data_IF_763911861740
#
_entry.id   IF_763911861740
#
_cell.length_a   1.000
_cell.length_b   1.000
_cell.length_c   1.000
_cell.angle_alpha   90.00
_cell.angle_beta   90.00
_cell.angle_gamma   90.00
#
_symmetry.space_group_name_H-M   'P 1'
#
loop_
_entity.id
_entity.type
_entity.pdbx_description
1 polymer ?
#
# COMPACT_ATOMS: atom_id res chain seq x y z
N UNK A 1 -17.07 41.72 -14.05
CA UNK A 1 -17.57 40.88 -12.72
C UNK A 1 -17.86 39.59 -12.93
N UNK A 2 -18.37 38.72 -12.94
CA UNK A 2 -18.98 37.84 -14.05
C UNK A 2 -19.22 36.48 -12.49
N UNK A 3 -20.54 37.06 -11.82
CA UNK A 3 -20.80 35.49 -10.73
C UNK A 3 -21.55 34.50 -11.47
N UNK A 4 -20.87 33.15 -11.20
CA UNK A 4 -20.96 32.20 -11.33
C UNK A 4 -21.93 31.76 -10.65
N UNK A 5 -23.22 31.20 -10.63
CA UNK A 5 -24.18 30.29 -9.78
C UNK A 5 -23.30 28.96 -9.46
N UNK A 6 -23.67 28.92 -8.02
CA UNK A 6 -23.42 27.45 -7.41
C UNK A 6 -25.18 26.87 -7.79
N UNK A 7 -24.75 26.02 -8.90
CA UNK A 7 -25.65 24.76 -8.98
C UNK A 7 -25.20 23.92 -8.19
N UNK A 8 -26.08 23.75 -6.71
CA UNK A 8 -25.99 22.40 -6.11
C UNK A 8 -26.72 21.10 -6.77
N UNK A 9 -26.61 20.44 -7.54
CA UNK A 9 -26.65 19.01 -8.03
C UNK A 9 -25.79 18.75 -9.54
N UNK A 10 -24.56 18.62 -9.02
CA UNK A 10 -23.77 17.58 -9.56
C UNK A 10 -23.17 16.18 -9.46
N UNK A 11 -24.35 15.51 -10.11
CA UNK A 11 -23.79 14.00 -10.02
C UNK A 11 -22.35 13.92 -10.55
N UNK A 12 -21.57 14.02 -9.82
CA UNK A 12 -20.20 13.13 -10.17
C UNK A 12 -20.03 12.18 -10.88
N UNK A 13 -20.43 11.97 -11.98
CA UNK A 13 -20.35 10.83 -13.25
C UNK A 13 -19.19 10.61 -13.59
N UNK A 14 -18.62 9.78 -13.09
CA UNK A 14 -16.86 8.63 -13.29
C UNK A 14 -17.30 8.45 -14.90
N UNK A 15 -16.22 9.33 -15.74
CA UNK A 15 -15.62 8.60 -17.06
C UNK A 15 -14.51 8.05 -16.99
N UNK A 16 -13.71 6.91 -16.95
CA UNK A 16 -12.91 6.13 -17.04
C UNK A 16 -11.88 7.05 -17.90
N UNK A 17 -11.14 7.17 -18.10
CA UNK A 17 -9.69 8.26 -19.10
C UNK A 17 -9.79 9.34 -19.32
N UNK A 18 -10.30 10.42 -18.24
CA UNK A 18 -10.29 11.87 -18.53
C UNK A 18 -9.17 12.44 -17.61
N UNK A 19 -8.30 13.06 -17.86
CA UNK A 19 -7.31 13.62 -16.78
C UNK A 19 -8.24 14.32 -16.18
N UNK A 20 -7.54 14.88 -14.63
CA UNK A 20 -8.39 16.12 -13.74
C UNK A 20 -6.79 16.46 -13.38
N UNK A 21 -6.85 17.56 -13.67
CA UNK A 21 -5.69 18.49 -12.37
C UNK A 21 -6.14 18.69 -11.52
N UNK A 22 -5.31 18.44 -10.01
CA UNK A 22 -5.64 18.61 -8.89
C UNK A 22 -5.28 19.77 -8.18
N UNK A 23 -5.97 20.76 -8.14
CA UNK A 23 -6.02 22.04 -7.14
C UNK A 23 -4.58 23.16 -7.76
N UNK A 24 -4.18 23.03 -9.27
CA UNK A 24 -3.75 24.02 -9.91
C UNK A 24 -2.34 23.06 -9.24
N UNK A 25 -2.06 21.72 -9.19
CA UNK A 25 -0.84 21.70 -8.71
C UNK A 25 -0.42 20.32 -9.56
N UNK A 26 0.78 21.11 -10.72
CA UNK A 26 0.89 20.18 -12.04
C UNK A 26 1.41 18.99 -11.55
N UNK A 27 1.48 18.44 -10.33
CA UNK A 27 2.55 17.37 -10.71
C UNK A 27 1.26 16.14 -9.67
N UNK A 28 0.49 16.35 -9.84
CA UNK A 28 -1.42 15.58 -9.33
C UNK A 28 -1.97 15.22 -10.12
N UNK A 29 -1.57 14.45 -10.97
CA UNK A 29 -2.28 13.45 -12.27
C UNK A 29 -3.09 12.83 -11.61
N UNK A 30 -4.73 13.13 -11.87
CA UNK A 30 -5.65 12.59 -11.62
C UNK A 30 -6.51 11.59 -12.71
N UNK A 31 -6.30 10.21 -12.07
CA UNK A 31 -6.99 9.16 -12.51
C UNK A 31 -8.41 9.20 -12.31
N UNK A 32 -8.76 9.33 -11.23
CA UNK A 32 -9.95 9.01 -10.28
C UNK A 32 -9.68 9.87 -9.44
N UNK A 33 -11.50 10.48 -9.40
CA UNK A 33 -11.64 11.36 -8.36
C UNK A 33 -13.29 11.48 -7.27
N UNK A 34 -13.15 10.91 -5.89
CA UNK A 34 -14.35 11.07 -5.29
C UNK A 34 -14.69 12.54 -4.82
N UNK A 35 -15.34 12.68 -4.27
CA UNK A 35 -15.61 14.03 -2.94
C UNK A 35 -14.49 14.61 -2.18
N UNK A 36 -13.60 13.19 -1.52
CA UNK A 36 -12.90 13.36 -1.02
C UNK A 36 -11.60 12.48 -1.10
N UNK A 37 -11.37 11.99 -1.57
CA UNK A 37 -10.48 10.99 -2.23
C UNK A 37 -10.05 10.73 -3.65
N UNK A 38 -8.98 11.04 -4.28
CA UNK A 38 -8.68 10.82 -5.48
C UNK A 38 -7.30 10.07 -5.74
N UNK A 39 -7.42 9.05 -6.64
CA UNK A 39 -6.31 8.23 -6.88
C UNK A 39 -5.09 8.61 -8.09
N UNK A 40 -4.15 9.65 -8.07
CA UNK A 40 -3.22 10.02 -9.10
C UNK A 40 -1.88 9.18 -9.29
N UNK A 41 -0.90 9.26 -10.54
CA UNK A 41 0.22 8.76 -10.99
C UNK A 41 1.00 9.24 -9.78
N UNK A 42 1.81 8.45 -9.35
CA UNK A 42 3.32 8.47 -8.71
C UNK A 42 4.45 8.34 -9.76
N UNK A 43 4.48 9.75 -10.05
CA UNK A 43 5.14 10.39 -10.98
C UNK A 43 6.83 10.16 -10.69
N UNK A 44 6.65 11.01 -9.56
CA UNK A 44 7.83 11.20 -9.00
C UNK A 44 8.61 10.05 -8.70
N UNK A 45 8.15 8.96 -8.45
CA UNK A 45 8.78 7.34 -8.24
C UNK A 45 8.45 6.66 -9.14
N UNK A 46 9.30 6.02 -10.18
CA UNK A 46 8.68 5.15 -11.25
C UNK A 46 8.65 3.93 -10.26
N UNK A 47 7.06 3.79 -10.27
CA UNK A 47 6.40 1.87 -9.64
C UNK A 47 5.66 1.73 -9.81
N UNK A 48 4.89 0.43 -10.74
CA UNK A 48 3.63 -0.05 -10.66
C UNK A 48 2.72 0.30 -9.69
N UNK A 49 2.74 1.24 -9.30
CA UNK A 49 1.58 1.87 -8.12
C UNK A 49 1.21 3.03 -8.37
N UNK A 50 -0.26 3.49 -7.82
CA UNK A 50 -0.93 4.73 -7.56
C UNK A 50 -0.93 5.57 -6.31
N UNK A 51 -0.78 6.79 -6.35
CA UNK A 51 -1.40 7.32 -4.79
C UNK A 51 -2.61 7.48 -4.70
N UNK A 52 -3.27 6.85 -3.95
CA UNK A 52 -4.81 7.63 -3.02
C UNK A 52 -4.37 9.02 -2.20
N UNK A 53 -4.92 9.88 -2.44
CA UNK A 53 -4.91 11.05 -1.33
C UNK A 53 -6.03 11.46 -1.05
N UNK A 54 -5.81 11.87 0.06
CA UNK A 54 -7.41 12.51 1.23
C UNK A 54 -7.02 14.60 0.57
N UNK A 55 -8.54 14.13 -0.54
CA UNK A 55 -8.50 16.06 -0.81
C UNK A 55 -9.72 16.82 0.10
N UNK A 56 -10.36 16.90 1.38
CA UNK A 56 -11.16 17.25 1.80
C UNK A 56 -11.91 18.44 0.76
N UNK A 57 -13.06 18.81 0.98
CA UNK A 57 -13.26 20.16 0.58
C UNK A 57 -13.35 21.18 1.63
N UNK A 58 -13.30 20.61 3.11
CA UNK A 58 -12.78 21.70 4.22
C UNK A 58 -11.73 20.75 4.81
N UNK A 59 -11.04 21.50 5.32
CA UNK A 59 -9.41 20.53 6.07
C UNK A 59 -9.98 20.18 7.26
N UNK A 60 -9.78 18.61 7.75
CA UNK A 60 -10.51 17.59 9.09
C UNK A 60 -9.62 17.57 9.98
N UNK A 61 -8.42 17.38 9.12
CA UNK A 61 -7.18 16.83 10.26
C UNK A 61 -6.07 18.13 10.16
N UNK A 62 -5.35 17.87 11.53
CA UNK A 62 -4.15 18.85 11.83
C UNK A 62 -3.01 19.24 10.59
N UNK A 63 -2.88 20.60 10.39
CA UNK A 63 -1.63 20.41 9.50
C UNK A 63 -0.23 19.88 9.80
N UNK A 64 0.13 19.83 11.04
CA UNK A 64 1.43 19.47 11.71
C UNK A 64 1.57 18.21 11.37
N UNK A 65 0.17 17.32 12.08
CA UNK A 65 -0.16 16.19 11.97
C UNK A 65 -0.05 15.11 11.31
N UNK A 66 1.26 14.30 11.08
CA UNK A 66 1.09 13.41 9.58
C UNK A 66 -0.01 12.55 9.92
N UNK A 67 -1.17 12.35 9.30
CA UNK A 67 -2.40 11.66 9.00
C UNK A 67 -1.93 9.79 8.70
N UNK A 68 -2.30 9.31 9.32
CA UNK A 68 -2.14 7.69 8.93
C UNK A 68 -3.33 7.23 8.98
N UNK A 69 -3.64 5.79 8.49
CA UNK A 69 -4.87 5.22 8.30
C UNK A 69 -5.83 5.05 9.72
N UNK A 70 -4.54 4.72 11.02
CA UNK A 70 -5.56 4.97 11.86
C UNK A 70 -6.25 6.17 12.41
N UNK A 71 -5.97 7.23 12.24
CA UNK A 71 -6.15 8.90 12.25
C UNK A 71 -7.37 9.24 11.81
N UNK A 72 -7.75 8.28 10.33
CA UNK A 72 -9.30 8.14 9.79
C UNK A 72 -10.42 7.94 10.92
N UNK A 73 -11.52 8.70 11.01
CA UNK A 73 -12.69 8.59 11.81
C UNK A 73 -13.43 7.25 10.90
N UNK A 74 -14.30 6.86 11.57
CA UNK A 74 -15.28 5.48 11.28
C UNK A 74 -16.02 6.06 9.76
N UNK A 75 -16.09 7.52 9.68
CA UNK A 75 -17.10 7.82 8.31
C UNK A 75 -15.84 7.81 7.01
N UNK A 76 -14.60 8.32 7.32
CA UNK A 76 -13.91 8.75 6.22
C UNK A 76 -13.53 7.49 6.28
N UNK A 77 -13.21 6.48 7.01
CA UNK A 77 -12.09 5.07 6.54
C UNK A 77 -13.23 4.54 5.59
N UNK A 78 -14.58 4.16 6.11
CA UNK A 78 -16.28 3.80 5.40
C UNK A 78 -16.05 4.21 3.96
N UNK A 79 -16.13 5.85 3.59
CA UNK A 79 -16.06 6.64 2.32
C UNK A 79 -14.51 5.86 1.75
N UNK A 80 -13.48 6.16 2.07
CA UNK A 80 -12.21 5.49 1.47
C UNK A 80 -12.15 3.69 0.58
N UNK A 81 -12.69 3.09 1.94
CA UNK A 81 -12.81 1.65 0.86
C UNK A 81 -14.01 1.53 0.01
N UNK A 82 -14.98 2.24 0.07
CA UNK A 82 -16.16 2.82 -1.17
C UNK A 82 -15.52 3.31 -1.95
N UNK A 83 -15.07 4.16 -1.98
CA UNK A 83 -13.88 5.04 -3.18
C UNK A 83 -12.93 4.21 -4.07
N UNK A 84 -12.15 2.86 -2.77
CA UNK A 84 -11.25 2.16 -3.53
C UNK A 84 -12.13 1.09 -3.99
N UNK A 85 -13.01 0.57 -3.90
CA UNK A 85 -13.54 -0.70 -4.59
C UNK A 85 -14.38 -0.28 -5.74
N UNK A 86 -14.91 1.06 -5.65
CA UNK A 86 -15.35 1.44 -7.49
C UNK A 86 -14.36 1.83 -8.18
N UNK A 87 -12.52 2.30 -7.68
CA UNK A 87 -11.71 2.43 -8.24
C UNK A 87 -11.81 0.73 -8.72
N UNK A 88 -11.25 0.50 -7.99
CA UNK A 88 -10.69 -1.51 -8.26
C UNK A 88 -11.38 -1.84 -9.47
N UNK A 89 -12.49 -1.75 -9.79
CA UNK A 89 -13.79 -1.72 -10.39
C UNK A 89 -14.11 -1.31 -11.74
N UNK A 90 -13.88 -0.23 -11.69
CA UNK A 90 -13.43 0.83 -12.63
C UNK A 90 -12.50 0.39 -14.09
N UNK A 91 -11.32 0.11 -12.99
CA UNK A 91 -10.31 -0.33 -13.63
C UNK A 91 -9.70 -1.52 -14.06
N UNK A 92 -11.33 -2.76 -13.76
CA UNK A 92 -10.62 -4.09 -13.61
C UNK A 92 -9.59 -4.64 -13.12
N UNK A 93 -9.33 -4.29 -11.91
CA UNK A 93 -8.05 -4.28 -10.90
C UNK A 93 -8.17 -5.51 -10.43
N UNK A 94 -9.78 -6.19 -10.22
CA UNK A 94 -9.92 -7.63 -9.58
C UNK A 94 -9.70 -8.62 -9.96
N UNK A 95 -9.18 -8.79 -11.32
CA UNK A 95 -8.72 -9.95 -12.20
C UNK A 95 -7.37 -10.10 -11.98
N UNK A 96 -6.54 -9.37 -11.19
CA UNK A 96 -5.15 -9.14 -11.20
C UNK A 96 -5.05 -9.18 -9.78
N UNK A 97 -3.73 -9.41 -9.04
CA UNK A 97 -2.90 -8.68 -7.67
C UNK A 97 -2.90 -7.41 -7.58
N UNK A 98 -3.44 -7.20 -6.75
CA UNK A 98 -3.95 -5.74 -6.16
C UNK A 98 -3.45 -5.75 -4.83
N UNK A 99 -2.60 -4.78 -4.07
CA UNK A 99 -2.13 -4.64 -2.82
C UNK A 99 -2.40 -3.12 -2.57
N UNK A 100 -3.46 -2.53 -1.46
CA UNK A 100 -3.61 -1.34 -1.15
C UNK A 100 -2.57 -1.12 0.02
N UNK A 101 -1.44 -0.36 0.33
CA UNK A 101 -0.50 0.10 1.36
C UNK A 101 -0.81 1.37 1.95
N UNK A 102 -0.59 1.15 3.07
CA UNK A 102 -0.78 2.42 4.03
C UNK A 102 0.14 2.64 5.01
N UNK A 103 1.04 3.74 5.08
CA UNK A 103 2.60 3.78 5.59
C UNK A 103 1.98 4.36 7.14
N UNK A 104 2.74 3.30 7.93
CA UNK A 104 2.59 3.72 9.84
C UNK A 104 4.26 4.26 10.43
N UNK A 105 3.45 4.55 11.38
CA UNK A 105 5.25 4.61 12.28
C UNK A 105 5.95 5.61 11.48
N UNK A 106 7.49 4.90 11.46
CA UNK A 106 8.27 6.15 10.82
C UNK A 106 8.15 6.14 9.69
N UNK A 107 7.49 4.94 8.83
CA UNK A 107 7.44 5.35 7.08
C UNK A 107 6.17 6.11 6.98
N UNK A 108 5.30 6.76 7.62
CA UNK A 108 4.42 7.64 7.59
C UNK A 108 5.34 9.30 7.28
N UNK A 109 5.65 9.60 6.21
CA UNK A 109 6.32 10.36 5.54
C UNK A 109 5.99 12.01 5.33
N UNK A 110 4.64 11.85 4.83
CA UNK A 110 4.11 13.35 4.60
C UNK A 110 3.14 13.17 5.79
N UNK A 111 2.55 15.04 5.75
CA UNK A 111 1.56 15.39 6.47
C UNK A 111 0.45 14.72 6.17
N UNK A 112 -0.19 14.78 5.13
CA UNK A 112 -1.16 14.57 4.48
C UNK A 112 -1.40 12.80 4.32
N UNK A 113 -2.58 12.07 4.55
CA UNK A 113 -3.10 10.60 4.28
C UNK A 113 -2.79 10.60 2.52
N UNK A 114 -1.78 9.96 2.90
CA UNK A 114 -1.78 8.46 1.60
C UNK A 114 -1.89 7.30 1.99
N UNK A 115 -2.25 6.70 0.51
CA UNK A 115 -2.44 4.96 0.34
C UNK A 115 -1.40 4.89 -0.90
N UNK A 116 -1.02 3.84 -0.91
CA UNK A 116 -0.23 2.97 -2.72
C UNK A 116 -1.73 2.18 -2.93
N UNK A 117 -2.09 2.17 -4.32
CA UNK A 117 -2.79 0.86 -4.84
C UNK A 117 -1.36 0.28 -5.62
N UNK A 118 -0.87 -0.75 -5.52
CA UNK A 118 0.09 -1.35 -6.09
C UNK A 118 -0.32 -2.18 -6.75
N UNK A 119 -0.15 -2.55 -8.43
CA UNK A 119 -0.88 -3.13 -9.49
C UNK A 119 -0.07 -3.80 -10.18
N UNK A 120 -0.59 -5.04 -10.77
CA UNK A 120 0.23 -5.54 -12.22
C UNK A 120 0.59 -4.80 -13.27
N UNK A 121 2.27 -4.93 -13.07
CA UNK A 121 3.16 -3.99 -13.94
C UNK A 121 2.40 -3.97 -15.40
N UNK A 122 1.43 -4.72 -16.35
CA UNK A 122 1.04 -4.45 -17.47
C UNK A 122 -0.08 -3.82 -17.03
N UNK A 123 -0.79 -3.98 -16.17
CA UNK A 123 -2.47 -3.14 -15.86
C UNK A 123 -1.94 -1.84 -15.73
N UNK A 124 -0.94 -1.18 -14.80
CA UNK A 124 -0.47 -0.16 -14.65
C UNK A 124 0.03 0.40 -16.04
N UNK A 125 0.83 0.10 -16.50
CA UNK A 125 1.22 0.49 -18.32
C UNK A 125 0.27 1.18 -19.41
N UNK A 126 -0.83 0.08 -19.02
CA UNK A 126 -2.00 0.28 -20.03
C UNK A 126 -2.71 1.69 -19.23
N UNK A 127 -2.89 1.43 -18.06
CA UNK A 127 -3.68 2.97 -17.49
C UNK A 127 -2.74 3.89 -17.77
N UNK A 128 -1.16 4.23 -17.88
CA UNK A 128 -0.25 5.18 -17.74
C UNK A 128 -0.24 5.35 -19.34
N UNK A 129 -0.79 4.32 -20.37
CA UNK A 129 -0.33 4.49 -21.90
C UNK A 129 -1.99 5.51 -22.45
N UNK A 130 -2.89 4.82 -21.79
CA UNK A 130 -4.17 4.99 -22.41
C UNK A 130 -4.48 6.52 -21.68
N UNK A 131 -3.92 6.91 -20.57
CA UNK A 131 -4.50 8.71 -20.55
C UNK A 131 -3.12 9.54 -20.68
N UNK A 132 -2.41 9.15 -21.81
CA UNK A 132 -1.52 9.88 -22.57
C UNK A 132 -0.64 10.89 -21.81
N UNK A 133 -0.03 10.61 -20.94
CA UNK A 133 0.19 11.27 -19.57
C UNK A 133 1.60 12.53 -20.46
N UNK A 134 1.35 13.86 -20.58
CA UNK A 134 2.47 14.63 -21.14
C UNK A 134 3.68 14.51 -19.91
N UNK A 135 5.04 13.80 -19.93
CA UNK A 135 6.05 13.48 -19.42
C UNK A 135 7.21 14.78 -19.32
N UNK A 136 6.86 15.81 -20.06
CA UNK A 136 7.56 16.82 -20.36
C UNK A 136 8.32 17.84 -19.79
N UNK A 137 7.27 18.07 -19.04
CA UNK A 137 7.25 18.73 -17.72
C UNK A 137 7.65 18.48 -16.54
N UNK A 138 7.91 16.79 -16.28
CA UNK A 138 8.58 16.61 -15.07
C UNK A 138 9.83 16.40 -15.51
N UNK A 139 10.40 16.87 -14.16
CA UNK A 139 12.11 16.49 -14.17
C UNK A 139 12.27 14.93 -13.64
N UNK A 140 13.23 13.97 -14.27
CA UNK A 140 13.97 13.07 -13.83
C UNK A 140 14.81 13.45 -12.35
N UNK A 141 14.74 12.80 -10.90
CA UNK A 141 15.24 12.94 -10.14
C UNK A 141 15.83 11.71 -9.61
N UNK A 142 16.90 11.74 -8.05
CA UNK A 142 17.48 10.93 -7.65
C UNK A 142 16.99 9.43 -7.09
N UNK A 143 14.68 9.59 -7.02
CA UNK A 143 13.96 8.77 -7.04
C UNK A 143 13.49 7.80 -8.38
N UNK A 144 13.98 8.49 -9.77
CA UNK A 144 14.19 7.64 -10.95
C UNK A 144 15.57 7.04 -11.31
N UNK A 145 16.47 6.94 -10.48
CA UNK A 145 17.40 6.48 -10.93
C UNK A 145 17.75 5.41 -10.50
N UNK A 146 17.34 4.18 -11.50
CA UNK A 146 17.79 2.64 -11.11
C UNK A 146 18.31 1.92 -12.04
N UNK A 147 18.75 2.58 -13.01
CA UNK A 147 20.44 2.50 -14.00
C UNK A 147 20.58 3.85 -14.18
N UNK A 148 22.00 3.85 -13.87
CA UNK A 148 22.85 4.98 -14.30
C UNK A 148 21.73 5.47 -15.95
N UNK A 149 21.59 6.99 -15.94
CA UNK A 149 21.35 7.96 -16.42
C UNK A 149 22.45 7.52 -17.95
N UNK A 150 22.34 6.86 -19.35
CA UNK A 150 23.14 6.69 -20.22
C UNK A 150 22.48 8.11 -20.80
N UNK A 151 23.44 9.18 -21.29
CA UNK A 151 23.34 10.08 -22.04
C UNK A 151 22.48 9.97 -23.32
N UNK A 152 21.60 8.51 -23.41
CA UNK A 152 21.01 8.07 -24.40
C UNK A 152 19.60 8.11 -24.89
N UNK A 153 19.18 8.80 -23.33
CA UNK A 153 17.52 8.68 -23.13
C UNK A 153 17.24 9.62 -24.09
N UNK A 154 16.64 9.64 -25.00
CA UNK A 154 16.10 10.80 -25.79
C UNK A 154 14.71 11.28 -25.52
N UNK A 155 13.92 10.60 -24.35
CA UNK A 155 12.47 11.01 -24.35
C UNK A 155 12.24 10.74 -22.54
N UNK A 156 11.78 11.47 -22.11
CA UNK A 156 11.31 10.95 -20.47
C UNK A 156 10.15 10.30 -19.81
N UNK A 157 9.42 10.09 -21.46
CA UNK A 157 8.76 9.29 -21.02
C UNK A 157 8.89 7.43 -21.07
N UNK A 158 9.48 7.51 -22.24
CA UNK A 158 10.52 6.48 -22.46
C UNK A 158 11.51 5.69 -20.90
N UNK A 159 11.73 6.82 -20.25
CA UNK A 159 13.15 6.81 -19.58
C UNK A 159 11.71 6.73 -17.84
N UNK A 160 10.92 6.93 -18.14
CA UNK A 160 9.99 6.43 -16.52
C UNK A 160 9.42 5.07 -17.04
N UNK A 161 8.59 4.49 -18.11
CA UNK A 161 8.50 3.72 -18.78
C UNK A 161 9.40 1.86 -17.86
N UNK A 162 10.90 2.67 -18.69
CA UNK A 162 11.88 1.73 -18.36
C UNK A 162 12.14 1.65 -17.09
N UNK A 163 11.90 2.78 -16.14
CA UNK A 163 12.13 2.67 -14.68
C UNK A 163 11.17 1.91 -13.75
N UNK A 164 10.27 2.19 -14.35
CA UNK A 164 8.52 1.44 -13.96
C UNK A 164 9.03 -0.09 -14.15
N UNK A 165 9.15 -0.56 -14.95
CA UNK A 165 9.57 -2.12 -15.68
C UNK A 165 10.79 -2.22 -14.83
N UNK A 166 11.94 -1.89 -14.70
CA UNK A 166 12.89 -2.13 -13.80
C UNK A 166 12.83 -2.35 -12.25
N UNK A 167 12.06 -1.80 -11.73
CA UNK A 167 11.27 -1.52 -10.41
C UNK A 167 11.08 -3.06 -9.74
N UNK A 168 10.48 -4.01 -10.59
CA UNK A 168 10.06 -5.34 -9.85
C UNK A 168 11.59 -6.02 -9.92
N UNK A 169 12.67 -5.76 -11.07
CA UNK A 169 14.02 -6.64 -11.28
C UNK A 169 14.95 -5.79 -9.61
N UNK A 170 14.61 -4.56 -9.26
CA UNK A 170 14.93 -3.96 -8.11
C UNK A 170 14.80 -4.37 -6.67
N UNK A 171 13.34 -4.76 -7.21
CA UNK A 171 12.60 -4.81 -5.64
C UNK A 171 13.47 -6.57 -5.40
N UNK A 172 13.15 -7.79 -6.35
CA UNK A 172 14.49 -8.70 -6.28
C UNK A 172 15.70 -8.82 -5.42
N UNK A 173 16.19 -8.05 -6.50
CA UNK A 173 17.94 -7.64 -6.18
C UNK A 173 18.09 -6.95 -4.72
N UNK A 174 17.13 -5.96 -4.40
CA UNK A 174 17.14 -4.98 -3.03
C UNK A 174 16.01 -5.48 -2.04
N UNK A 175 15.90 -6.65 -2.23
CA UNK A 175 14.37 -7.19 -1.40
C UNK A 175 14.92 -6.98 0.45
N UNK A 176 14.51 -6.37 1.36
CA UNK A 176 14.94 -6.87 2.27
C UNK A 176 14.25 -8.03 3.15
N UNK A 177 15.01 -9.09 1.98
CA UNK A 177 15.16 -10.22 2.55
C UNK A 177 15.79 -10.25 4.34
N UNK A 178 15.30 -10.98 5.29
CA UNK A 178 16.20 -10.85 6.38
C UNK A 178 17.45 -11.07 5.97
N UNK A 179 18.21 -10.49 6.81
CA UNK A 179 19.97 -10.71 6.96
C UNK A 179 20.71 -11.53 7.58
N UNK A 180 21.03 -12.76 7.42
CA UNK A 180 21.51 -13.66 8.52
C UNK A 180 21.82 -13.27 9.79
N UNK A 181 22.52 -12.35 9.42
CA UNK A 181 22.99 -11.26 10.77
C UNK A 181 21.93 -10.63 11.92
N UNK A 182 20.89 -10.49 11.36
CA UNK A 182 20.15 -9.81 12.12
C UNK A 182 18.96 -11.28 12.57
N UNK A 183 18.91 -12.30 12.05
CA UNK A 183 18.30 -13.46 12.50
C UNK A 183 19.49 -14.36 13.58
N UNK A 184 20.65 -14.60 13.30
CA UNK A 184 21.24 -14.51 14.34
C UNK A 184 21.71 -14.17 15.85
N UNK A 185 22.06 -12.85 15.31
CA UNK A 185 21.30 -12.18 16.52
C UNK A 185 20.04 -12.32 17.32
N UNK A 186 19.02 -12.39 16.97
CA UNK A 186 17.59 -12.59 17.65
C UNK A 186 17.78 -13.88 18.02
N UNK A 187 18.46 -14.94 17.78
CA UNK A 187 18.78 -16.13 18.12
C UNK A 187 19.82 -16.55 19.65
N UNK A 188 20.94 -15.71 19.36
CA UNK A 188 21.52 -15.21 20.31
C UNK A 188 20.90 -14.47 21.65
N UNK A 189 19.73 -13.73 21.81
CA UNK A 189 19.09 -12.87 22.60
C UNK A 189 18.10 -13.66 23.01
N UNK A 190 18.01 -13.95 24.69
CA UNK A 190 16.78 -14.39 24.79
C UNK A 190 15.56 -13.43 24.85
N UNK A 191 14.88 -13.72 23.66
CA UNK A 191 13.44 -12.93 23.37
C UNK A 191 12.41 -13.53 24.69
N UNK A 192 11.95 -12.36 25.11
CA UNK A 192 10.65 -12.18 25.76
C UNK A 192 9.11 -12.42 24.88
N UNK A 193 8.56 -13.81 24.46
CA UNK A 193 7.99 -14.14 23.45
C UNK A 193 6.53 -13.80 23.87
N UNK A 194 5.47 -13.12 22.90
CA UNK A 194 4.35 -12.53 23.24
C UNK A 194 3.61 -13.48 22.32
N UNK A 195 2.55 -14.34 23.66
CA UNK A 195 1.65 -15.07 23.11
C UNK A 195 0.33 -14.50 22.22
N UNK A 196 0.13 -14.81 21.22
CA UNK A 196 -0.95 -13.67 20.08
C UNK A 196 -2.22 -15.13 20.23
N UNK A 197 -3.27 -14.45 20.24
CA UNK A 197 -4.20 -15.28 20.03
C UNK A 197 -4.18 -15.46 18.69
N UNK A 198 -4.86 -16.91 18.00
CA UNK A 198 -4.87 -17.50 16.59
C UNK A 198 -5.73 -16.51 15.78
N UNK A 199 -6.92 -15.75 16.29
CA UNK A 199 -8.24 -15.63 15.72
C UNK A 199 -8.77 -14.41 16.94
N UNK A 200 -9.12 -13.44 16.52
CA UNK A 200 -9.66 -12.40 16.86
C UNK A 200 -11.28 -12.12 15.94
N UNK A 201 -12.19 -12.01 16.73
CA UNK A 201 -13.71 -11.95 16.38
C UNK A 201 -13.29 -12.85 14.60
N UNK A 202 -13.97 -12.30 13.56
CA UNK A 202 -14.27 -12.85 12.20
C UNK A 202 -12.99 -12.49 11.94
N UNK A 203 -11.36 -12.37 12.05
CA UNK A 203 -10.18 -12.47 11.45
C UNK A 203 -9.43 -13.82 12.28
N UNK A 204 -8.62 -14.56 11.20
CA UNK A 204 -7.80 -15.56 11.43
C UNK A 204 -5.92 -14.65 10.95
N UNK A 205 -5.76 -14.94 12.27
CA UNK A 205 -4.30 -14.53 12.12
C UNK A 205 -3.43 -15.59 11.27
N UNK A 206 -2.37 -15.66 10.17
CA UNK A 206 -1.38 -16.58 10.27
C UNK A 206 -0.27 -15.76 9.74
N UNK A 207 0.79 -16.64 10.68
CA UNK A 207 2.33 -16.58 10.09
C UNK A 207 2.70 -17.11 9.08
N UNK A 208 3.45 -15.75 8.19
CA UNK A 208 4.06 -15.92 6.49
C UNK A 208 5.23 -16.47 7.20
N UNK A 209 5.82 -17.81 7.11
CA UNK A 209 7.20 -18.11 8.04
C UNK A 209 8.61 -17.37 6.40
N UNK A 210 7.66 -17.27 5.32
CA UNK A 210 8.54 -17.18 3.77
C UNK A 210 9.07 -15.68 3.65
N UNK A 211 8.21 -14.89 4.65
CA UNK A 211 8.05 -13.58 4.40
C UNK A 211 7.53 -12.87 6.07
N UNK A 212 7.73 -11.99 6.16
CA UNK A 212 7.85 -11.29 7.94
C UNK A 212 6.50 -10.50 7.88
N UNK A 213 5.65 -11.32 7.55
CA UNK A 213 4.05 -10.90 7.65
C UNK A 213 3.36 -11.66 8.52
N UNK A 214 2.55 -10.86 9.08
CA UNK A 214 1.50 -11.30 10.07
C UNK A 214 0.30 -11.17 9.48
N UNK A 215 -0.48 -12.43 8.45
CA UNK A 215 -1.86 -12.27 7.48
C UNK A 215 -2.56 -12.07 8.62
N UNK A 216 -3.74 -11.65 8.04
CA UNK A 216 -4.95 -11.59 8.93
C UNK A 216 -5.87 -11.99 7.84
N UNK A 217 -6.76 -12.98 7.90
CA UNK A 217 -7.07 -13.40 6.85
C UNK A 217 -9.32 -13.04 7.64
N UNK A 218 -9.74 -12.61 6.24
CA UNK A 218 -10.94 -12.37 6.79
C UNK A 218 -11.89 -14.09 6.77
N UNK A 219 -12.91 -14.12 7.77
CA UNK A 219 -13.32 -15.73 8.24
C UNK A 219 -14.47 -15.58 8.14
N UNK A 220 -15.46 -15.76 7.25
CA UNK A 220 -16.99 -15.56 6.78
C UNK A 220 -17.86 -16.66 8.10
N UNK A 221 -17.65 -16.60 9.20
CA UNK A 221 -18.52 -17.77 9.78
C UNK A 221 -19.96 -17.95 10.16
N UNK A 222 -20.40 -16.75 9.51
CA UNK A 222 -21.55 -16.87 9.43
C UNK A 222 -22.65 -16.82 7.91
N UNK A 223 -21.46 -17.12 7.28
CA UNK A 223 -21.83 -17.34 5.71
C UNK A 223 -22.41 -15.90 4.90
N UNK A 224 -22.49 -14.95 5.89
CA UNK A 224 -22.69 -13.64 5.11
C UNK A 224 -21.99 -13.21 4.03
N UNK A 225 -22.16 -13.07 2.75
CA UNK A 225 -21.39 -12.15 1.53
C UNK A 225 -21.42 -10.56 2.31
N UNK A 226 -20.31 -10.53 2.37
CA UNK A 226 -20.04 -8.85 2.04
C UNK A 226 -19.40 -8.50 1.39
N UNK A 227 -20.07 -6.90 1.04
CA UNK A 227 -19.15 -6.53 0.14
C UNK A 227 -17.59 -6.25 0.08
N UNK A 228 -16.50 -5.45 -0.58
CA UNK A 228 -15.18 -5.64 -0.27
C UNK A 228 -14.66 -4.90 0.49
N UNK A 229 -15.62 -3.97 0.31
CA UNK A 229 -15.82 -2.16 1.23
C UNK A 229 -15.34 -2.51 2.43
N UNK A 230 -16.96 -3.73 3.13
CA UNK A 230 -17.09 -3.50 3.72
C UNK A 230 -16.15 -4.59 4.98
N UNK A 231 -15.29 -5.62 3.84
CA UNK A 231 -14.27 -6.77 4.21
C UNK A 231 -12.58 -5.80 4.48
N UNK A 232 -12.95 -5.11 3.72
CA UNK A 232 -11.38 -4.21 4.02
C UNK A 232 -11.56 -3.06 5.27
N UNK A 233 -12.37 -2.44 5.19
CA UNK A 233 -13.33 -1.75 6.66
C UNK A 233 -12.94 -2.72 7.72
N UNK A 234 -13.09 -3.84 8.09
CA UNK A 234 -12.95 -4.80 8.96
C UNK A 234 -11.58 -5.19 9.45
N UNK A 235 -11.15 -5.37 8.32
CA UNK A 235 -9.52 -5.79 8.36
C UNK A 235 -8.84 -4.67 8.80
N UNK A 236 -9.04 -3.27 8.48
CA UNK A 236 -8.39 -2.56 8.97
C UNK A 236 -8.20 -1.61 10.24
N UNK A 237 -9.43 -1.94 10.51
CA UNK A 237 -9.98 -1.86 11.87
C UNK A 237 -9.60 -2.78 12.78
N UNK A 238 -9.33 -4.06 12.42
CA UNK A 238 -8.86 -5.06 13.23
C UNK A 238 -7.29 -5.32 13.13
N UNK A 239 -6.75 -4.59 11.97
CA UNK A 239 -5.07 -4.64 11.88
C UNK A 239 -4.63 -3.67 12.98
N UNK A 240 -5.09 -2.02 13.03
CA UNK A 240 -4.99 -1.51 13.72
C UNK A 240 -5.12 -1.61 14.85
N UNK A 241 -6.08 -2.11 15.41
CA UNK A 241 -6.32 -2.32 16.81
C UNK A 241 -5.46 -3.55 17.72
N UNK A 242 -5.09 -4.55 17.07
CA UNK A 242 -3.85 -5.15 17.48
C UNK A 242 -3.19 -4.57 17.15
N UNK A 243 -2.68 -4.09 15.83
CA UNK A 243 -0.87 -3.24 15.77
C UNK A 243 -0.81 -2.07 17.24
N UNK A 244 -1.72 -1.30 17.80
CA UNK A 244 -1.46 -0.70 18.70
C UNK A 244 -1.88 -1.50 19.96
N UNK A 245 -2.41 -2.19 20.14
CA UNK A 245 -2.39 -3.48 21.30
C UNK A 245 -0.65 -3.89 21.71
N UNK A 246 -0.19 -4.28 20.58
CA UNK A 246 0.63 -5.39 20.74
C UNK A 246 2.39 -4.13 20.12
N UNK A 247 1.63 -3.03 20.09
CA UNK A 247 2.88 -2.04 20.00
C UNK A 247 3.61 -2.15 18.85
N UNK A 248 3.23 -2.47 17.55
CA UNK A 248 3.85 -2.90 16.20
C UNK A 248 3.74 -1.58 15.32
N UNK A 249 2.71 -0.72 15.21
CA UNK A 249 2.45 0.11 14.59
C UNK A 249 2.97 2.13 15.01
N UNK A 250 3.29 1.82 16.21
CA UNK A 250 4.07 3.36 16.65
C UNK A 250 5.18 3.52 15.76
N UNK A 251 5.44 5.13 16.14
CA UNK A 251 6.82 5.51 15.51
C UNK A 251 8.08 5.27 15.83
N UNK A 252 8.48 4.41 16.39
CA UNK A 252 9.96 4.26 16.39
C UNK A 252 10.23 2.54 14.97
N UNK A 253 8.79 2.02 15.18
CA UNK A 253 8.52 0.75 14.06
C UNK A 253 8.15 1.39 12.82
N UNK A 254 8.90 1.19 12.03
CA UNK A 254 8.20 1.24 10.05
C UNK A 254 7.29 0.01 10.20
N UNK A 255 6.04 0.18 9.32
CA UNK A 255 5.10 -0.85 9.05
C UNK A 255 3.80 -0.24 7.96
N UNK A 256 4.12 -1.18 7.19
CA UNK A 256 3.06 -0.78 6.45
C UNK A 256 1.47 -1.86 6.53
N UNK A 257 0.63 -1.43 6.50
CA UNK A 257 -0.62 -2.48 7.40
C UNK A 257 -0.86 -2.31 5.08
N UNK A 258 -1.07 -3.15 4.73
CA UNK A 258 -1.47 -4.10 3.51
C UNK A 258 -2.89 -4.32 3.70
N UNK A 259 -3.56 -4.76 2.45
CA UNK A 259 -4.70 -4.93 2.02
C UNK A 259 -4.54 -5.47 0.57
N UNK A 260 -4.60 -6.87 0.45
CA UNK A 260 -4.15 -7.68 -0.55
C UNK A 260 -5.80 -8.24 -1.46
N UNK A 261 -5.63 -7.83 -2.94
CA UNK A 261 -6.45 -9.12 -3.45
C UNK A 261 -6.07 -10.62 -4.16
N UNK A 262 -5.65 -11.41 -4.20
CA UNK A 262 -5.08 -12.32 -5.08
C UNK A 262 -6.01 -12.54 -6.07
N UNK A 263 -5.55 -12.76 -7.39
CA UNK A 263 -6.00 -13.48 -8.14
C UNK A 263 -7.12 -14.02 -8.46
N UNK A 264 -7.60 -15.19 -6.89
CA UNK A 264 -8.82 -15.54 -6.78
C UNK A 264 -10.22 -14.70 -6.46
N UNK A 265 -9.29 -13.57 -6.15
CA UNK A 265 -10.77 -12.39 -5.92
C UNK A 265 -11.00 -12.12 -4.25
N UNK A 266 -9.93 -13.47 -3.57
CA UNK A 266 -9.45 -13.46 -1.99
C UNK A 266 -9.32 -12.16 -1.70
N UNK A 267 -9.34 -11.43 -0.29
CA UNK A 267 -9.23 -10.22 0.35
C UNK A 267 -8.87 -10.60 1.83
N UNK A 268 -7.41 -10.33 2.17
CA UNK A 268 -6.69 -10.10 3.10
C UNK A 268 -5.99 -9.30 3.54
N UNK A 269 -5.61 -8.83 4.97
CA UNK A 269 -4.48 -8.02 5.16
C UNK A 269 -3.34 -8.82 5.49
N UNK A 270 -2.59 -7.84 5.54
CA UNK A 270 -0.97 -8.02 6.51
C UNK A 270 -0.20 -7.15 6.78
N UNK A 271 0.44 -7.01 7.99
CA UNK A 271 0.66 -6.11 9.08
C UNK A 271 2.86 -6.51 8.73
N UNK A 272 3.48 -5.88 7.98
CA UNK A 272 4.86 -5.71 7.59
C UNK A 272 5.82 -5.13 8.88
N UNK A 273 6.08 -6.83 9.52
CA UNK A 273 7.08 -6.53 10.51
C UNK A 273 8.86 -6.88 10.42
N UNK A 274 9.00 -5.78 11.67
CA UNK A 274 10.80 -6.15 11.58
C UNK A 274 10.97 -7.60 12.15
N UNK A 275 12.14 -8.34 12.17
CA UNK A 275 12.58 -9.62 11.96
C UNK A 275 12.49 -9.70 13.89
N UNK A 276 13.11 -8.84 14.62
CA UNK A 276 12.81 -8.82 15.87
C UNK A 276 10.99 -8.83 16.61
N UNK A 277 10.11 -7.97 15.94
CA UNK A 277 8.97 -7.53 16.37
C UNK A 277 8.21 -9.12 15.76
N UNK A 278 8.63 -9.80 14.66
CA UNK A 278 7.63 -11.19 13.83
C UNK A 278 8.25 -11.92 14.90
N UNK A 279 9.35 -12.51 15.01
CA UNK A 279 9.61 -13.75 16.31
C UNK A 279 9.41 -13.63 17.59
N UNK A 280 9.20 -12.48 17.77
CA UNK A 280 8.69 -12.25 19.76
C UNK A 280 7.15 -12.55 19.25
N UNK A 281 6.06 -12.68 18.62
CA UNK A 281 4.76 -12.78 17.89
C UNK A 281 4.66 -14.23 17.47
N UNK A 282 5.29 -14.83 17.05
CA UNK A 282 5.85 -15.91 15.98
C UNK A 282 5.01 -17.42 17.13
N UNK A 283 4.15 -17.82 17.19
CA UNK A 283 3.44 -19.26 18.13
C UNK A 283 4.60 -20.22 18.28
N UNK A 284 5.73 -20.36 17.37
CA UNK A 284 6.97 -21.07 17.09
C UNK A 284 7.82 -20.78 16.69
N UNK A 285 8.85 -20.04 17.17
CA UNK A 285 10.01 -19.09 16.98
C UNK A 285 11.13 -19.94 17.14
N UNK A 286 11.28 -20.72 17.86
CA UNK A 286 12.58 -21.69 17.94
C UNK A 286 12.57 -22.75 16.52
N UNK A 287 11.61 -23.07 16.19
CA UNK A 287 11.01 -24.12 15.02
C UNK A 287 11.87 -23.07 13.70
N UNK A 288 11.20 -21.99 13.89
CA UNK A 288 11.62 -21.60 12.47
C UNK A 288 13.43 -21.09 12.55
N UNK A 289 13.77 -20.58 13.75
CA UNK A 289 15.24 -20.29 13.83
C UNK A 289 16.00 -21.47 13.79
N UNK A 290 16.00 -22.55 14.77
CA UNK A 290 16.75 -23.84 14.31
C UNK A 290 16.78 -24.12 13.09
N UNK A 291 15.84 -23.74 12.51
CA UNK A 291 15.69 -24.22 10.57
C UNK A 291 15.87 -23.55 10.20
N UNK A 292 16.31 -21.89 10.39
CA UNK A 292 16.68 -20.73 9.63
C UNK A 292 17.91 -20.96 8.57
N UNK A 293 18.90 -21.94 9.01
CA UNK A 293 20.22 -22.03 7.96
C UNK A 293 19.55 -22.91 6.62
N UNK A 294 18.70 -23.93 7.31
CA UNK A 294 18.53 -24.98 6.03
C UNK A 294 17.48 -24.03 5.35
N UNK A 295 16.39 -23.29 5.55
CA UNK A 295 15.51 -22.28 5.08
C UNK A 295 16.40 -21.38 4.03
N UNK A 296 17.40 -20.64 4.50
CA UNK A 296 18.76 -19.63 3.92
C UNK A 296 18.95 -20.29 2.32
N UNK A 297 19.26 -21.69 2.58
CA UNK A 297 20.08 -22.60 1.57
C UNK A 297 19.05 -22.51 0.21
N UNK A 298 17.87 -22.46 0.33
CA UNK A 298 16.63 -22.52 -0.48
C UNK A 298 16.25 -21.26 -1.00
N UNK A 299 16.93 -20.11 -0.52
CA UNK A 299 16.31 -18.52 -0.55
C UNK A 299 17.71 -17.87 -0.61
N UNK A 300 18.78 -18.37 -0.68
CA UNK A 300 19.99 -18.05 -1.66
C UNK A 300 20.41 -19.12 -2.74
N UNK A 301 19.50 -19.11 -4.27
CA UNK A 301 19.96 -19.10 -5.36
C UNK A 301 18.85 -18.41 -6.17
N UNK A 302 19.38 -17.51 -6.26
CA UNK A 302 19.63 -17.20 -8.02
C UNK A 302 20.01 -15.61 -8.09
#
# INVERSE_FOLDING_TARGET
MVTINKDENNNFCNQPNKLFEINNNKWDIAIYEGSKFHVIFDILTPRPHFIVKYIPSKRKYPRFKKVVIADLDDQDLRELFDFLENFIKAYNLNSNQTCISFHTGKWASTPEFHGHICVDLNVYLNIFETFNVDMEEFQPNSNWNLKTLTNEINNKKSLYIENVKFYQTACLNYSAKYKLKEIEKIHKEKMELIQMPMQIGDIRLDFDLTVPKLKFNYVNKNGRNLPKSQIFYNLVKEMNYFGFRFDLLKSPNGCHICLKLDQNNNSYGYIHLSADSFYKIHPLPQIFLNNFQLLSNYYIET
#
